data_IF_702111656610
#
_entry.id   IF_702111656610
#
_cell.length_a   1.000
_cell.length_b   1.000
_cell.length_c   1.000
_cell.angle_alpha   90.00
_cell.angle_beta   90.00
_cell.angle_gamma   90.00
#
_symmetry.space_group_name_H-M   'P 1'
#
loop_
_entity.id
_entity.type
_entity.pdbx_description
1 polymer ?
#
# COMPACT_ATOMS: atom_id res chain seq x y z
N UNK A 1 -31.81 -49.19 -7.93
CA UNK A 1 -31.37 -48.70 -6.70
C UNK A 1 -29.65 -48.15 -7.14
N UNK A 2 -28.73 -48.47 -7.88
CA UNK A 2 -27.60 -48.27 -8.26
C UNK A 2 -27.14 -47.04 -9.09
N UNK A 3 -27.72 -46.89 -9.78
CA UNK A 3 -27.99 -45.59 -10.86
C UNK A 3 -28.18 -44.31 -10.50
N UNK A 4 -28.93 -44.06 -9.08
CA UNK A 4 -28.75 -42.70 -8.74
C UNK A 4 -27.65 -42.29 -7.47
N UNK A 5 -26.92 -43.45 -7.05
CA UNK A 5 -25.77 -43.23 -6.24
C UNK A 5 -24.91 -42.52 -7.04
N UNK A 6 -24.60 -43.17 -8.00
CA UNK A 6 -23.39 -42.97 -9.01
C UNK A 6 -23.36 -41.36 -9.72
N UNK A 7 -24.64 -40.62 -10.14
CA UNK A 7 -24.57 -38.89 -9.95
C UNK A 7 -24.63 -38.30 -9.04
N UNK A 8 -24.76 -38.32 -8.01
CA UNK A 8 -24.79 -37.72 -6.74
C UNK A 8 -23.08 -37.78 -6.42
N UNK A 9 -22.31 -39.11 -6.37
CA UNK A 9 -20.74 -39.30 -6.43
C UNK A 9 -20.47 -38.40 -7.45
N UNK A 10 -20.66 -38.26 -8.58
CA UNK A 10 -19.85 -37.43 -9.75
C UNK A 10 -20.25 -35.71 -9.90
N UNK A 11 -21.40 -35.20 -8.81
CA UNK A 11 -21.64 -33.78 -8.63
C UNK A 11 -20.41 -33.40 -7.75
N UNK A 12 -20.38 -34.29 -7.00
CA UNK A 12 -19.71 -33.83 -5.42
C UNK A 12 -18.16 -33.59 -5.40
N UNK A 13 -17.96 -34.42 -6.59
CA UNK A 13 -15.91 -33.79 -6.92
C UNK A 13 -15.90 -33.25 -8.04
N UNK A 14 -17.01 -32.23 -8.59
CA UNK A 14 -16.78 -30.80 -9.23
C UNK A 14 -16.71 -29.93 -8.07
N UNK A 15 -16.61 -30.01 -6.80
CA UNK A 15 -16.74 -28.63 -5.76
C UNK A 15 -15.09 -28.71 -5.55
N UNK A 16 -14.36 -29.47 -5.73
CA UNK A 16 -13.10 -29.49 -4.58
C UNK A 16 -12.19 -28.77 -5.34
N UNK A 17 -11.85 -28.38 -6.78
CA UNK A 17 -10.75 -27.98 -7.28
C UNK A 17 -10.54 -26.42 -7.60
N UNK A 18 -10.43 -25.32 -6.80
CA UNK A 18 -9.81 -24.44 -7.69
C UNK A 18 -9.37 -23.67 -6.43
N UNK A 19 -7.72 -25.01 -6.62
CA UNK A 19 -6.52 -24.16 -5.66
C UNK A 19 -6.12 -23.77 -6.43
N UNK A 20 -6.33 -22.41 -6.86
CA UNK A 20 -6.28 -21.61 -7.18
C UNK A 20 -4.60 -20.84 -6.59
N UNK A 21 -3.78 -20.73 -7.18
CA UNK A 21 -2.15 -20.60 -6.50
C UNK A 21 -2.22 -19.39 -6.12
N UNK A 22 -2.11 -18.83 -4.89
CA UNK A 22 -1.35 -18.12 -4.12
C UNK A 22 -0.85 -17.10 -4.59
N UNK A 23 -0.77 -16.68 -6.07
CA UNK A 23 0.10 -15.94 -6.36
C UNK A 23 0.41 -14.62 -5.30
N UNK A 24 1.47 -13.85 -5.00
CA UNK A 24 1.87 -12.66 -4.32
C UNK A 24 1.49 -11.78 -5.16
N UNK A 25 0.05 -11.24 -4.63
CA UNK A 25 -0.51 -10.43 -5.57
C UNK A 25 0.22 -9.14 -5.52
N UNK A 26 0.92 -8.48 -4.62
CA UNK A 26 2.05 -7.71 -5.29
C UNK A 26 2.88 -7.84 -4.37
N UNK A 27 4.17 -7.32 -4.29
CA UNK A 27 5.41 -6.90 -4.33
C UNK A 27 5.54 -5.73 -3.80
N UNK A 28 4.71 -5.29 -2.99
CA UNK A 28 5.07 -4.06 -2.82
C UNK A 28 6.13 -3.25 -3.19
N UNK A 29 6.59 -2.66 -4.21
CA UNK A 29 7.74 -1.78 -3.81
C UNK A 29 7.59 -0.50 -3.11
N UNK A 30 7.92 -0.44 -1.54
CA UNK A 30 7.78 0.38 -0.47
C UNK A 30 8.58 1.37 -0.83
N UNK A 31 9.93 1.48 -1.51
CA UNK A 31 11.00 2.25 -1.77
C UNK A 31 10.24 3.25 -3.31
N UNK A 32 9.43 2.49 -4.20
CA UNK A 32 9.08 3.64 -5.49
C UNK A 32 7.59 4.38 -4.93
N UNK A 33 6.98 4.10 -3.71
CA UNK A 33 5.89 5.33 -3.41
C UNK A 33 6.19 6.38 -2.61
N UNK A 34 7.59 6.58 -2.62
CA UNK A 34 7.67 7.98 -2.01
C UNK A 34 8.68 8.38 -2.77
N UNK A 35 9.49 8.32 -3.83
CA UNK A 35 10.18 8.38 -4.90
C UNK A 35 10.06 9.98 -5.62
N UNK A 36 8.41 9.64 -6.24
CA UNK A 36 8.07 11.10 -6.58
C UNK A 36 7.61 12.09 -5.37
N UNK A 37 7.17 11.76 -4.63
CA UNK A 37 7.34 12.75 -3.65
C UNK A 37 8.34 13.57 -2.80
N UNK A 38 9.29 12.46 -2.91
CA UNK A 38 11.03 13.20 -2.52
C UNK A 38 11.59 13.96 -3.55
N UNK A 39 11.28 13.47 -4.88
CA UNK A 39 11.83 14.45 -5.95
C UNK A 39 11.02 15.83 -5.89
N UNK A 40 9.77 15.36 -5.85
CA UNK A 40 9.13 17.10 -6.01
C UNK A 40 8.78 17.49 -4.54
N UNK A 41 9.39 17.22 -3.77
CA UNK A 41 10.12 17.95 -2.20
C UNK A 41 11.71 18.78 -2.28
N UNK A 42 12.42 18.13 -3.33
CA UNK A 42 13.74 18.31 -3.35
C UNK A 42 13.48 19.78 -4.40
N UNK A 43 12.73 19.42 -5.30
CA UNK A 43 12.44 20.52 -6.26
C UNK A 43 11.77 21.81 -5.55
N UNK A 44 11.18 21.47 -4.74
CA UNK A 44 10.41 22.58 -4.19
C UNK A 44 11.10 23.63 -3.02
N UNK A 45 12.35 23.22 -2.87
CA UNK A 45 13.13 23.55 -1.84
C UNK A 45 13.48 23.10 -0.37
N UNK A 46 12.53 21.79 -0.29
CA UNK A 46 12.14 21.18 1.12
C UNK A 46 13.73 21.04 1.88
N UNK A 47 14.74 20.19 1.31
CA UNK A 47 15.78 19.88 1.76
C UNK A 47 16.12 20.80 3.51
N UNK A 48 16.56 19.99 4.27
CA UNK A 48 16.81 18.46 4.09
C UNK A 48 15.42 17.41 4.41
N UNK A 49 14.28 18.28 5.06
CA UNK A 49 13.18 17.55 5.30
C UNK A 49 12.57 16.39 4.55
N UNK A 50 12.69 16.55 3.15
CA UNK A 50 12.19 15.93 2.43
C UNK A 50 12.58 13.95 2.16
N UNK A 51 13.91 14.04 2.65
CA UNK A 51 14.64 12.25 2.59
C UNK A 51 14.05 11.77 3.80
N UNK A 52 13.76 12.67 5.17
CA UNK A 52 13.37 12.30 6.77
C UNK A 52 12.14 11.73 6.36
N UNK A 53 11.27 12.47 5.92
CA UNK A 53 10.10 12.18 5.62
C UNK A 53 9.24 11.55 5.02
N UNK A 54 10.54 11.15 3.68
CA UNK A 54 9.92 10.33 2.70
C UNK A 54 10.43 8.51 3.61
N UNK A 55 11.35 8.60 4.17
CA UNK A 55 12.20 7.18 4.67
C UNK A 55 10.94 7.08 5.55
N UNK A 56 10.20 7.70 6.55
CA UNK A 56 9.17 7.34 7.71
C UNK A 56 8.42 6.97 6.98
N UNK A 57 7.45 7.44 5.71
CA UNK A 57 6.77 7.03 5.11
C UNK A 57 6.88 5.72 4.39
N UNK A 58 7.87 5.45 3.90
CA UNK A 58 8.12 4.47 3.93
C UNK A 58 8.21 3.06 4.55
N UNK A 59 8.79 3.19 5.75
CA UNK A 59 8.20 2.47 6.85
C UNK A 59 6.80 2.16 7.19
N UNK A 60 5.89 2.83 6.85
CA UNK A 60 4.82 2.95 7.32
C UNK A 60 3.53 1.94 6.31
N UNK A 61 4.26 1.59 5.56
CA UNK A 61 4.26 0.44 4.17
C UNK A 61 4.57 -0.89 4.42
N UNK A 62 5.10 -0.86 5.56
CA UNK A 62 6.14 -2.31 6.23
C UNK A 62 4.80 -3.01 7.12
N UNK A 63 5.01 -4.23 7.80
CA UNK A 63 4.18 -5.11 7.74
C UNK A 63 3.70 -4.73 9.33
N UNK A 64 4.86 -4.15 10.00
CA UNK A 64 4.57 -3.40 11.75
C UNK A 64 3.86 -2.04 12.27
N UNK A 65 3.80 -1.33 10.67
CA UNK A 65 2.91 0.09 11.21
C UNK A 65 1.73 -0.02 11.63
N UNK A 66 1.48 0.78 12.52
CA UNK A 66 0.30 1.40 13.71
C UNK A 66 -0.88 1.38 12.48
N UNK A 67 -2.11 1.02 12.76
CA UNK A 67 -3.18 1.30 12.04
C UNK A 67 -2.88 2.66 10.99
N UNK A 68 -3.20 4.23 11.89
CA UNK A 68 -3.07 5.22 11.50
C UNK A 68 -1.53 6.06 10.59
N UNK A 69 -0.32 5.33 11.01
CA UNK A 69 0.86 5.64 10.59
C UNK A 69 1.23 6.10 9.17
N UNK A 70 0.33 5.49 8.31
CA UNK A 70 0.45 5.76 6.77
C UNK A 70 -0.34 7.52 6.77
N UNK A 71 -1.31 7.40 6.80
CA UNK A 71 -2.01 8.76 6.99
C UNK A 71 -0.98 9.85 8.20
N UNK A 72 -0.72 9.76 8.83
CA UNK A 72 0.27 10.87 9.87
C UNK A 72 1.54 10.93 8.80
N UNK A 73 2.16 10.45 8.00
CA UNK A 73 2.85 10.39 7.08
C UNK A 73 2.88 11.24 6.14
N UNK A 74 1.45 10.88 5.45
CA UNK A 74 1.28 12.02 4.67
C UNK A 74 0.33 13.42 4.91
N UNK A 75 0.08 13.38 5.84
CA UNK A 75 -0.32 14.49 6.82
C UNK A 75 0.98 15.21 7.05
N UNK A 76 2.21 14.74 7.31
CA UNK A 76 3.31 15.26 7.64
C UNK A 76 3.80 15.69 5.97
N UNK A 77 4.05 14.92 4.71
CA UNK A 77 4.36 15.20 3.84
C UNK A 77 3.16 16.76 3.41
N UNK A 78 2.04 16.66 3.78
CA UNK A 78 1.51 17.31 3.24
C UNK A 78 1.61 19.42 4.06
N UNK A 79 1.71 18.88 5.65
CA UNK A 79 2.32 20.18 6.23
C UNK A 79 3.95 20.65 5.56
N UNK A 80 4.62 19.84 4.84
CA UNK A 80 5.72 20.62 4.90
C UNK A 80 5.43 21.32 3.39
N UNK A 81 5.09 20.44 2.94
CA UNK A 81 4.21 20.74 1.38
C UNK A 81 3.69 22.98 1.64
N UNK A 82 2.40 22.71 2.62
CA UNK A 82 2.29 24.03 2.92
C UNK A 82 3.43 24.97 2.97
N UNK A 83 4.14 24.46 3.81
CA UNK A 83 5.59 25.62 4.05
C UNK A 83 6.41 26.20 2.94
N UNK A 84 6.09 25.59 1.63
CA UNK A 84 7.02 25.48 0.60
C UNK A 84 5.97 25.81 -0.62
N UNK A 85 5.30 27.12 0.12
CA UNK A 85 4.28 27.93 -1.09
C UNK A 85 2.82 26.99 -1.76
N UNK A 86 2.60 26.32 -0.64
CA UNK A 86 1.68 24.96 -1.31
C UNK A 86 1.40 24.10 -2.30
N UNK A 87 3.10 23.75 -2.25
CA UNK A 87 3.36 23.05 -3.08
C UNK A 87 2.08 22.06 -4.07
N UNK A 88 1.93 22.22 -5.19
CA UNK A 88 0.38 21.18 -5.71
C UNK A 88 0.87 20.04 -5.80
N UNK A 89 1.95 19.66 -5.97
CA UNK A 89 2.04 17.95 -6.66
C UNK A 89 2.61 17.90 -5.44
N UNK A 90 3.49 18.21 -4.17
CA UNK A 90 3.66 17.40 -3.37
C UNK A 90 2.82 16.98 -2.54
N UNK A 91 1.09 17.84 -2.56
CA UNK A 91 0.04 17.69 -1.90
C UNK A 91 -0.85 16.58 -2.84
N UNK A 92 -0.59 16.58 -4.23
CA UNK A 92 -1.26 15.62 -5.28
C UNK A 92 -0.48 14.29 -5.11
N UNK A 93 0.80 14.13 -4.39
CA UNK A 93 1.92 13.00 -4.31
C UNK A 93 1.09 12.26 -2.47
N UNK A 94 1.10 13.25 -1.83
CA UNK A 94 0.84 12.78 -0.49
C UNK A 94 -0.46 12.13 -0.44
N UNK A 95 -1.49 12.71 -1.45
CA UNK A 95 -3.00 12.22 -1.25
C UNK A 95 -2.90 10.71 -2.44
N UNK A 96 -1.81 10.58 -2.85
CA UNK A 96 -1.60 9.27 -3.93
C UNK A 96 -1.22 8.30 -2.52
N UNK A 97 -0.30 9.15 -1.77
CA UNK A 97 0.65 7.86 -1.01
C UNK A 97 -0.21 7.06 0.02
N UNK A 98 -1.42 7.79 0.55
CA UNK A 98 -2.46 6.95 1.40
C UNK A 98 -3.11 5.88 0.68
N UNK A 99 -3.06 6.12 -0.61
CA UNK A 99 -3.91 4.99 -1.59
C UNK A 99 -3.15 3.97 -1.51
N UNK A 100 -1.68 3.86 -1.08
CA UNK A 100 -0.90 2.70 -1.73
C UNK A 100 -1.38 1.85 -0.69
N UNK A 101 -1.26 0.55 -1.31
CA UNK A 101 -1.42 -0.95 -0.30
C UNK A 101 -0.65 -0.98 0.45
N UNK A 102 -0.64 -1.25 1.77
CA UNK A 102 0.58 -1.70 2.96
C UNK A 102 0.65 -3.05 2.95
N UNK A 103 1.99 -3.67 3.29
CA UNK A 103 2.08 -4.87 3.67
C UNK A 103 1.72 -5.18 5.14
N UNK A 104 0.85 -4.40 5.91
CA UNK A 104 0.69 -4.58 6.97
C UNK A 104 -0.47 -6.13 7.43
N UNK A 105 0.50 -6.40 8.32
CA UNK A 105 0.15 -8.01 9.09
C UNK A 105 -1.00 -7.13 10.03
N UNK A 106 -2.12 -7.78 9.68
CA UNK A 106 -3.32 -7.50 10.76
C UNK A 106 -3.00 -8.41 11.59
N UNK A 107 -2.69 -7.51 12.72
CA UNK A 107 -2.45 -8.51 14.11
C UNK A 107 -3.92 -8.22 15.14
N UNK A 108 -4.45 -9.51 15.11
CA UNK A 108 -5.41 -9.52 15.93
C UNK A 108 -6.01 -8.41 17.21
#
# INVERSE_FOLDING_TARGET
MFKLTAVFVLSALACFTSAVPLEKRINQNTIDSKTLWEAACSKAGGDPQCNIIAVKAAATLLANAGPCDQQDSADAMIDLAKTLNNDPEMIRLAQLFVQQPRNAIFFP
#
